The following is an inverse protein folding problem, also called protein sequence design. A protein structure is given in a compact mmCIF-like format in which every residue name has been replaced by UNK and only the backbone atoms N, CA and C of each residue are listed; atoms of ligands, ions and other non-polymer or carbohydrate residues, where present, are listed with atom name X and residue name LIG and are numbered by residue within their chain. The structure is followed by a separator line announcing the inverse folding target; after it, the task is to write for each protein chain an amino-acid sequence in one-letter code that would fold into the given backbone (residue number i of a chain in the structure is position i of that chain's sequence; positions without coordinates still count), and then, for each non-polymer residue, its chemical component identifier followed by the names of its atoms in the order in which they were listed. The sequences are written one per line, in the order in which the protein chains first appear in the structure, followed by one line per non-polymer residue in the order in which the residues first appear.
data_IF_590766128257
#
_entry.id   IF_590766128257
#
_cell.length_a   1.000
_cell.length_b   1.000
_cell.length_c   1.000
_cell.angle_alpha   90.00
_cell.angle_beta   90.00
_cell.angle_gamma   90.00
#
_symmetry.space_group_name_H-M   'P 1'
#
loop_
_entity.id
_entity.type
_entity.pdbx_description
1 polymer ?
#
# COMPACT_ATOMS: atom_id res chain seq x y z
N UNK A 1 -30.76 -21.30 11.75
CA UNK A 1 -30.19 -20.26 11.83
C UNK A 1 -30.42 -18.90 11.12
N UNK A 2 -31.25 -17.91 12.19
CA UNK A 2 -31.01 -16.47 11.25
C UNK A 2 -30.06 -15.64 11.36
N UNK A 3 -29.65 -15.41 10.17
CA UNK A 3 -28.31 -14.59 9.52
C UNK A 3 -29.03 -12.92 9.79
N UNK A 4 -28.23 -12.00 10.23
CA UNK A 4 -28.78 -10.47 10.36
C UNK A 4 -27.61 -10.04 9.34
N UNK A 5 -27.49 -9.58 8.45
CA UNK A 5 -26.66 -8.74 7.68
C UNK A 5 -26.97 -7.01 7.67
N UNK A 6 -25.66 -6.51 8.27
CA UNK A 6 -25.75 -4.86 8.15
C UNK A 6 -24.37 -4.04 7.24
N UNK A 7 -25.18 -2.84 6.78
CA UNK A 7 -24.09 -2.61 6.48
C UNK A 7 -23.69 -1.12 7.52
N UNK A 8 -22.19 -1.02 7.72
CA UNK A 8 -21.35 0.05 8.25
C UNK A 8 -20.76 1.01 7.83
N UNK A 9 -20.61 2.23 7.98
CA UNK A 9 -19.99 3.14 7.38
C UNK A 9 -18.98 2.97 7.65
N UNK A 10 -17.55 3.00 6.79
CA UNK A 10 -16.25 3.16 7.04
C UNK A 10 -15.78 3.94 7.69
N UNK A 11 -14.57 3.83 8.46
CA UNK A 11 -13.98 4.99 9.37
C UNK A 11 -15.11 6.38 10.55
N UNK A 12 -15.72 5.49 10.85
CA UNK A 12 -16.92 5.87 11.83
C UNK A 12 -16.60 5.11 13.12
N UNK A 13 -15.55 5.04 13.97
CA UNK A 13 -14.92 4.96 15.09
C UNK A 13 -15.93 3.44 15.68
N UNK A 14 -16.21 2.28 14.56
CA UNK A 14 -16.68 1.30 14.59
C UNK A 14 -16.14 0.60 15.29
N UNK A 15 -15.79 0.22 16.84
CA UNK A 15 -14.52 -0.75 17.16
C UNK A 15 -14.81 -2.03 16.54
N UNK A 16 -15.86 -2.43 16.16
CA UNK A 16 -16.00 -4.17 15.67
C UNK A 16 -15.28 -3.94 14.37
N UNK A 17 -16.18 -3.18 13.63
CA UNK A 17 -15.29 -3.06 11.99
C UNK A 17 -13.96 -2.53 11.68
N UNK A 18 -13.55 -1.41 12.55
CA UNK A 18 -12.04 -1.25 13.15
C UNK A 18 -10.75 -2.03 13.36
N UNK A 19 -11.74 -2.98 14.26
CA UNK A 19 -10.82 -4.67 14.50
C UNK A 19 -10.93 -5.07 13.56
N UNK A 20 -11.76 -5.60 12.72
CA UNK A 20 -11.96 -6.52 11.69
C UNK A 20 -10.98 -6.04 10.38
N UNK A 21 -11.52 -4.66 10.17
CA UNK A 21 -10.20 -3.65 9.42
C UNK A 21 -8.82 -3.71 9.57
N UNK A 22 -8.26 -3.94 10.97
CA UNK A 22 -6.92 -3.63 10.93
C UNK A 22 -6.02 -5.06 10.91
N UNK A 23 -7.04 -5.64 11.69
CA UNK A 23 -6.79 -7.52 11.54
C UNK A 23 -6.50 -8.15 9.72
N UNK A 24 -7.56 -7.59 8.90
CA UNK A 24 -7.43 -7.49 7.52
C UNK A 24 -6.19 -7.20 6.59
N UNK A 25 -5.93 -5.83 7.46
CA UNK A 25 -4.72 -5.00 6.58
C UNK A 25 -3.14 -6.19 7.24
N UNK A 26 -3.34 -6.60 8.13
CA UNK A 26 -2.59 -7.34 8.50
C UNK A 26 -2.08 -8.28 8.16
N UNK A 27 -3.39 -9.31 7.62
CA UNK A 27 -2.85 -10.45 6.97
C UNK A 27 -2.90 -10.18 5.87
N UNK A 28 -2.97 -9.02 5.12
CA UNK A 28 -2.93 -8.33 3.99
C UNK A 28 -1.22 -8.21 3.86
N UNK A 29 -0.58 -7.93 4.72
CA UNK A 29 0.82 -7.76 4.96
C UNK A 29 1.98 -8.95 5.08
N UNK A 30 0.66 -10.11 4.84
CA UNK A 30 1.60 -11.43 5.21
C UNK A 30 1.61 -11.86 6.94
N UNK A 31 0.89 -10.84 7.80
CA UNK A 31 1.14 -10.98 9.35
C UNK A 31 -0.14 -11.96 9.55
N UNK A 32 -0.39 -13.16 9.51
CA UNK A 32 -1.22 -13.93 9.70
C UNK A 32 -0.67 -14.95 10.97
N UNK A 33 -1.97 -15.44 11.35
CA UNK A 33 -1.56 -16.35 12.37
C UNK A 33 -1.04 -17.72 11.95
N UNK A 34 -0.40 -18.11 11.99
CA UNK A 34 0.36 -19.39 11.17
C UNK A 34 -0.48 -20.67 12.32
N UNK A 35 -0.80 -20.27 13.36
CA UNK A 35 -1.12 -21.63 14.50
C UNK A 35 -2.50 -22.07 14.04
N UNK A 36 -3.34 -21.36 13.16
CA UNK A 36 -4.92 -21.66 13.07
C UNK A 36 -5.00 -21.44 11.89
N UNK A 37 -4.48 -21.78 10.27
CA UNK A 37 -4.00 -21.78 9.22
C UNK A 37 -5.19 -23.01 8.41
N UNK A 38 -5.12 -23.98 9.06
CA UNK A 38 -6.20 -25.86 9.17
C UNK A 38 -7.55 -25.50 9.20
N UNK A 39 -7.53 -24.04 10.50
CA UNK A 39 -8.86 -24.04 10.52
C UNK A 39 -9.98 -22.90 9.86
N UNK A 40 -9.32 -22.46 8.84
CA UNK A 40 -9.51 -21.50 7.77
C UNK A 40 -10.96 -21.93 7.11
N UNK A 41 -11.39 -21.94 6.53
CA UNK A 41 -12.55 -22.05 5.12
C UNK A 41 -11.60 -22.86 3.95
N UNK A 42 -11.30 -23.21 2.92
CA UNK A 42 -10.69 -22.95 1.71
C UNK A 42 -10.13 -22.42 1.27
N UNK A 43 -11.45 -21.40 1.23
CA UNK A 43 -11.56 -20.09 0.49
C UNK A 43 -10.82 -18.97 1.04
N UNK A 44 -10.18 -18.87 2.38
CA UNK A 44 -9.73 -18.13 2.69
C UNK A 44 -7.73 -18.48 3.21
N UNK A 45 -7.83 -19.91 2.44
CA UNK A 45 -6.27 -20.29 2.30
C UNK A 45 -5.84 -19.95 1.62
N UNK A 46 -5.90 -19.51 0.15
CA UNK A 46 -5.75 -19.00 -0.96
C UNK A 46 -4.73 -17.71 -0.74
N UNK A 47 -4.06 -17.47 -1.34
CA UNK A 47 -2.68 -16.46 -1.65
C UNK A 47 -4.39 -15.45 -2.31
N UNK A 48 -3.90 -13.99 -1.79
CA UNK A 48 -5.29 -12.92 -2.40
C UNK A 48 -4.29 -12.57 -3.34
N UNK A 49 -5.27 -12.18 -4.88
CA UNK A 49 -4.67 -11.69 -6.08
C UNK A 49 -3.96 -10.13 -5.45
N UNK A 50 -3.02 -9.64 -6.49
CA UNK A 50 -1.96 -8.67 -5.82
C UNK A 50 -3.70 -7.44 -6.69
N UNK A 51 -3.36 -6.58 -6.13
CA UNK A 51 -4.35 -5.55 -5.95
C UNK A 51 -3.82 -4.70 -7.75
N UNK A 52 -4.42 -4.51 -8.68
CA UNK A 52 -4.43 -3.31 -9.76
C UNK A 52 -3.23 -2.17 -9.48
N UNK A 53 -4.23 -1.71 -8.09
CA UNK A 53 -3.26 -0.02 -7.40
C UNK A 53 -2.28 -0.67 -7.36
N UNK A 54 -1.83 -1.41 -6.07
CA UNK A 54 -0.69 -1.67 -5.93
C UNK A 54 0.58 -2.16 -7.06
N UNK A 55 -0.12 -2.70 -7.77
CA UNK A 55 1.02 -3.30 -9.33
C UNK A 55 1.62 -1.39 -9.95
N UNK A 56 0.51 -1.24 -10.22
CA UNK A 56 0.70 0.31 -10.58
C UNK A 56 1.67 1.50 -10.10
N UNK A 57 1.51 1.64 -8.73
CA UNK A 57 2.17 2.13 -7.77
C UNK A 57 3.56 1.91 -7.48
N UNK A 58 3.60 0.77 -7.68
CA UNK A 58 5.16 0.14 -7.38
C UNK A 58 5.54 0.80 -8.90
N UNK A 59 4.87 0.31 -9.91
CA UNK A 59 5.45 0.77 -11.59
C UNK A 59 5.82 2.16 -11.19
N UNK A 60 5.30 3.24 -11.11
CA UNK A 60 4.98 4.32 -10.80
C UNK A 60 5.97 4.57 -9.52
N UNK A 61 6.15 4.07 -8.83
CA UNK A 61 7.77 4.04 -7.90
C UNK A 61 8.87 3.86 -8.77
N UNK A 62 9.30 2.86 -9.35
CA UNK A 62 10.60 2.43 -10.45
C UNK A 62 10.90 3.87 -11.37
N UNK A 63 9.50 4.11 -11.74
CA UNK A 63 9.70 5.18 -12.85
C UNK A 63 10.22 6.18 -12.26
N UNK A 64 9.94 6.80 -10.99
CA UNK A 64 10.29 8.14 -10.02
C UNK A 64 11.79 8.12 -9.96
N UNK A 65 12.28 6.51 -9.15
CA UNK A 65 13.39 6.73 -8.80
C UNK A 65 14.47 6.51 -10.39
N UNK A 66 13.79 6.09 -11.36
CA UNK A 66 14.50 6.13 -12.66
C UNK A 66 14.68 7.71 -13.37
N UNK A 67 13.71 8.74 -13.43
CA UNK A 67 13.56 9.79 -13.56
C UNK A 67 14.44 10.84 -12.96
N UNK A 68 14.53 10.67 -11.16
CA UNK A 68 15.67 11.17 -10.81
C UNK A 68 17.01 10.86 -10.98
N UNK A 69 17.07 9.55 -10.98
CA UNK A 69 18.52 9.03 -11.41
C UNK A 69 19.04 10.16 -12.79
N UNK A 70 18.07 10.18 -13.55
CA UNK A 70 18.33 11.11 -15.14
C UNK A 70 19.10 12.62 -15.26
N UNK A 71 17.66 13.03 -14.11
CA UNK A 71 17.79 14.44 -13.94
C UNK A 71 18.78 14.54 -12.83
N UNK A 72 19.34 14.04 -12.18
CA UNK A 72 20.49 14.32 -11.62
C UNK A 72 21.47 14.32 -12.30
N UNK A 73 21.85 13.24 -13.41
CA UNK A 73 22.53 13.54 -14.70
C UNK A 73 23.10 13.95 -15.32
N UNK A 74 21.75 15.04 -15.39
CA UNK A 74 21.26 15.77 -16.41
C UNK A 74 22.33 17.50 -16.19
N UNK A 75 22.87 17.88 -17.02
CA UNK A 75 23.23 19.73 -17.67
C UNK A 75 22.35 20.48 -16.65
N UNK A 76 21.14 20.74 -16.51
CA UNK A 76 20.23 20.95 -15.66
C UNK A 76 20.43 21.23 -14.35
N UNK A 77 20.86 19.94 -13.50
CA UNK A 77 20.53 19.50 -12.11
C UNK A 77 22.23 20.33 -12.04
N UNK A 78 23.11 20.74 -13.05
CA UNK A 78 24.46 21.13 -12.38
C UNK A 78 24.29 22.55 -12.41
N UNK A 79 23.44 22.60 -12.96
CA UNK A 79 23.22 24.55 -13.17
C UNK A 79 22.00 24.81 -12.11
N UNK A 80 20.81 24.28 -11.91
CA UNK A 80 20.03 24.28 -10.46
C UNK A 80 20.24 24.18 -9.35
N UNK A 81 21.48 23.24 -8.78
CA UNK A 81 21.92 22.97 -7.74
C UNK A 81 22.45 24.28 -7.06
N UNK A 82 22.92 24.91 -7.81
CA UNK A 82 23.90 26.22 -6.82
C UNK A 82 22.47 27.24 -6.90
N UNK A 83 21.33 27.48 -7.75
CA UNK A 83 20.67 28.20 -7.73
C UNK A 83 19.88 28.09 -6.64
N UNK A 84 19.21 27.19 -6.02
CA UNK A 84 18.62 26.39 -4.81
C UNK A 84 18.88 25.23 -4.72
N UNK A 85 19.44 25.48 -3.40
CA UNK A 85 20.36 24.18 -2.59
C UNK A 85 19.46 23.39 -2.03
N UNK A 86 18.18 23.95 -1.73
CA UNK A 86 17.16 23.10 -1.13
C UNK A 86 16.12 22.78 -2.28
N UNK A 87 16.51 22.76 -3.76
CA UNK A 87 15.25 22.05 -4.71
C UNK A 87 15.58 20.48 -4.65
N UNK A 88 14.01 19.88 -4.17
CA UNK A 88 14.52 18.55 -4.06
C UNK A 88 12.79 18.19 -5.67
N UNK A 89 13.84 17.25 -6.46
CA UNK A 89 13.11 16.60 -7.50
C UNK A 89 11.71 15.49 -7.11
N UNK A 90 11.40 15.63 -5.71
CA UNK A 90 10.63 14.85 -4.82
C UNK A 90 9.49 15.21 -4.32
N UNK A 91 9.93 16.57 -4.44
CA UNK A 91 8.89 17.74 -4.03
C UNK A 91 7.57 18.27 -4.88
N UNK A 92 8.07 17.81 -6.13
CA UNK A 92 7.96 18.40 -7.03
C UNK A 92 7.13 17.20 -7.81
#
# INVERSE_FOLDING_TARGET
LQLVIRWVPGHEGISGNERADVEAKEAARGNTSTSHIDLLPPILKSTLPRSKSTRVQHFRGVLKNKALRFFKKSPRWKRLKPLDPTFSPEKY
#
